data_IF_371526742627
#
_entry.id   IF_371526742627
#
_cell.length_a   1.000
_cell.length_b   1.000
_cell.length_c   1.000
_cell.angle_alpha   90.00
_cell.angle_beta   90.00
_cell.angle_gamma   90.00
#
_symmetry.space_group_name_H-M   'P 1'
#
loop_
_entity.id
_entity.type
_entity.pdbx_description
1 polymer ?
#
# COMPACT_ATOMS: atom_id res chain seq x y z
N UNK A 1 5.94 25.20 -1.20
CA UNK A 1 5.05 23.98 -0.47
C UNK A 1 6.03 24.57 0.92
N UNK A 2 5.03 24.48 1.75
CA UNK A 2 5.43 24.56 3.54
C UNK A 2 5.41 23.36 4.04
N UNK A 3 6.20 22.60 4.31
CA UNK A 3 6.24 20.99 5.21
C UNK A 3 6.03 21.61 6.68
N UNK A 4 5.27 21.29 7.41
CA UNK A 4 5.01 21.72 8.84
C UNK A 4 5.75 20.18 9.28
N UNK A 5 7.02 20.48 9.61
CA UNK A 5 8.14 19.60 10.18
C UNK A 5 7.28 19.21 11.85
N UNK A 6 6.53 20.01 12.42
CA UNK A 6 6.21 19.71 14.08
C UNK A 6 6.17 18.26 14.53
N UNK A 7 6.00 17.39 14.13
CA UNK A 7 5.32 16.30 14.23
C UNK A 7 6.48 15.44 15.07
N UNK A 8 6.57 15.61 16.35
CA UNK A 8 7.78 14.73 17.21
C UNK A 8 7.35 12.98 17.24
N UNK A 9 8.37 12.76 16.53
CA UNK A 9 8.45 10.54 16.81
C UNK A 9 7.78 10.25 17.78
N UNK A 10 6.66 9.31 17.50
CA UNK A 10 5.89 8.88 18.56
C UNK A 10 6.10 7.26 18.34
N UNK A 11 5.81 6.60 19.50
CA UNK A 11 6.05 5.11 19.60
C UNK A 11 5.18 4.43 18.20
N UNK A 12 4.59 4.48 17.57
CA UNK A 12 4.16 3.93 16.39
C UNK A 12 5.02 3.92 15.24
N UNK A 13 5.62 5.26 15.01
CA UNK A 13 6.91 5.26 14.05
C UNK A 13 8.09 3.85 14.29
N UNK A 14 8.61 3.80 15.53
CA UNK A 14 9.55 2.71 15.75
C UNK A 14 8.67 1.64 15.84
N UNK A 15 7.71 1.52 16.21
CA UNK A 15 6.80 -0.19 15.53
C UNK A 15 6.96 0.03 14.12
N UNK A 16 6.89 1.35 13.48
CA UNK A 16 6.42 0.94 11.79
C UNK A 16 7.96 0.88 11.14
N UNK A 17 9.14 1.07 11.87
CA UNK A 17 10.42 0.86 11.30
C UNK A 17 10.78 -0.96 11.85
N UNK A 18 10.16 -1.34 12.84
CA UNK A 18 10.24 -2.82 13.08
C UNK A 18 9.21 -3.64 12.02
N UNK A 19 7.77 -3.41 12.20
CA UNK A 19 7.28 -3.96 10.79
C UNK A 19 7.38 -3.75 9.58
N UNK A 20 7.63 -2.81 9.17
CA UNK A 20 8.41 -2.18 7.40
C UNK A 20 9.70 -3.21 7.52
N UNK A 21 10.61 -2.99 7.67
CA UNK A 21 11.88 -4.07 7.77
C UNK A 21 11.29 -5.61 8.17
N UNK A 22 10.62 -6.25 8.99
CA UNK A 22 10.52 -7.61 8.77
C UNK A 22 9.46 -7.93 7.93
N UNK A 23 8.54 -7.03 7.53
CA UNK A 23 7.61 -7.41 6.29
C UNK A 23 8.10 -7.49 5.09
N UNK A 24 9.40 -6.57 4.90
CA UNK A 24 10.45 -6.27 3.75
C UNK A 24 11.23 -7.64 3.60
N UNK A 25 11.86 -7.85 4.88
CA UNK A 25 12.71 -9.09 4.98
C UNK A 25 11.62 -10.67 4.50
N UNK A 26 10.81 -10.40 5.43
CA UNK A 26 9.87 -11.98 4.81
C UNK A 26 9.34 -12.02 3.12
N UNK A 27 9.46 -10.95 2.62
CA UNK A 27 9.14 -10.44 1.06
C UNK A 27 10.20 -10.71 0.31
N UNK A 28 11.27 -10.45 1.02
CA UNK A 28 12.68 -11.01 0.38
C UNK A 28 13.22 -12.30 -0.02
N UNK A 29 12.80 -12.99 1.46
CA UNK A 29 13.29 -14.26 1.41
C UNK A 29 12.13 -15.17 0.76
N UNK A 30 11.13 -14.73 0.25
CA UNK A 30 9.69 -15.36 -0.41
C UNK A 30 10.20 -15.69 -1.59
N UNK A 31 10.13 -17.07 -1.96
CA UNK A 31 10.84 -17.67 -3.09
C UNK A 31 9.80 -17.37 -4.31
N UNK A 32 8.43 -17.72 -4.35
CA UNK A 32 7.00 -18.08 -5.19
C UNK A 32 6.83 -16.36 -5.60
N UNK A 33 5.86 -16.01 -6.35
CA UNK A 33 5.33 -14.76 -6.87
C UNK A 33 3.90 -14.61 -6.34
N UNK A 34 3.48 -16.27 -5.69
CA UNK A 34 2.71 -15.90 -4.78
C UNK A 34 2.59 -16.08 -3.95
N UNK A 35 3.21 -16.21 -2.62
CA UNK A 35 4.14 -15.72 -1.51
C UNK A 35 4.49 -14.41 -1.71
N UNK A 36 4.48 -13.43 -2.49
CA UNK A 36 5.37 -12.84 -2.44
C UNK A 36 4.18 -11.62 -2.42
N UNK A 37 3.02 -12.00 -3.37
CA UNK A 37 1.77 -10.70 -3.33
C UNK A 37 0.85 -10.87 -2.44
N UNK A 38 0.55 -12.23 -1.59
CA UNK A 38 0.04 -12.34 -0.01
C UNK A 38 0.68 -11.16 1.09
N UNK A 39 2.27 -11.33 1.19
CA UNK A 39 2.45 -10.52 1.84
C UNK A 39 2.44 -8.75 1.70
N UNK A 40 2.79 -8.93 0.30
CA UNK A 40 2.41 -7.17 -0.28
C UNK A 40 0.91 -6.77 0.16
N UNK A 41 -0.11 -7.44 0.34
CA UNK A 41 -1.46 -6.98 0.41
C UNK A 41 -1.39 -7.35 2.07
N UNK A 42 -0.80 -7.73 2.38
CA UNK A 42 -1.19 -7.77 4.00
C UNK A 42 -0.62 -6.16 4.46
N UNK A 43 -2.25 -5.72 5.44
CA UNK A 43 -1.93 -3.74 5.98
C UNK A 43 -1.30 -3.71 6.79
N UNK A 44 -0.32 -4.44 7.33
CA UNK A 44 0.49 -4.26 8.27
C UNK A 44 0.99 -2.75 8.55
N UNK A 45 1.45 -1.70 6.93
CA UNK A 45 2.11 -0.78 7.27
C UNK A 45 1.32 0.33 7.72
N UNK A 46 -0.23 0.01 6.96
CA UNK A 46 -1.31 0.78 6.96
C UNK A 46 -2.02 0.76 8.18
N UNK A 47 -1.64 -0.09 8.62
CA UNK A 47 -2.45 -0.29 10.30
C UNK A 47 -1.51 0.58 11.11
N UNK A 48 -0.46 0.31 11.25
CA UNK A 48 0.61 0.89 12.22
C UNK A 48 0.16 3.07 11.76
N UNK A 49 0.53 3.10 10.46
CA UNK A 49 0.36 4.42 10.28
C UNK A 49 -0.56 5.22 10.57
N UNK A 50 -1.79 4.47 10.11
CA UNK A 50 -3.07 5.14 10.53
C UNK A 50 -3.10 5.10 12.41
N UNK A 51 -2.41 4.49 12.96
CA UNK A 51 -2.66 4.55 14.53
C UNK A 51 -1.34 5.78 14.74
N UNK A 52 -0.28 5.59 14.06
CA UNK A 52 1.00 6.92 13.77
C UNK A 52 0.14 8.06 13.91
N UNK A 53 -0.58 7.95 12.87
CA UNK A 53 -1.45 9.58 12.55
C UNK A 53 -2.23 10.09 14.05
N UNK A 54 -3.10 9.13 14.66
CA UNK A 54 -4.27 8.64 14.94
C UNK A 54 -5.40 9.65 15.02
N UNK A 55 -5.48 9.75 13.61
CA UNK A 55 -6.91 10.21 12.22
C UNK A 55 -7.67 9.17 12.68
N UNK A 56 -9.29 9.51 12.46
CA UNK A 56 -10.10 8.97 12.49
C UNK A 56 -10.28 8.12 10.57
N UNK A 57 -10.64 7.06 10.25
CA UNK A 57 -10.45 6.52 8.65
C UNK A 57 -11.42 7.25 8.37
N UNK A 58 -11.40 7.67 6.94
CA UNK A 58 -12.23 9.20 6.86
C UNK A 58 -11.78 8.67 4.77
N UNK A 59 -12.69 9.71 4.39
CA UNK A 59 -12.56 9.47 2.47
C UNK A 59 -10.80 9.17 2.19
N UNK A 60 -9.93 10.43 2.46
CA UNK A 60 -8.75 10.09 2.56
C UNK A 60 -8.04 8.89 2.12
N UNK A 61 -8.04 8.22 3.31
CA UNK A 61 -7.85 6.61 3.73
C UNK A 61 -8.10 6.12 2.54
N UNK A 62 -9.58 6.42 2.09
CA UNK A 62 -10.28 5.46 0.81
C UNK A 62 -9.08 5.92 -0.49
N UNK A 63 -9.18 7.34 -1.08
CA UNK A 63 -8.62 7.69 -1.96
C UNK A 63 -7.48 7.44 -2.10
N UNK A 64 -6.40 7.08 -0.94
CA UNK A 64 -5.48 6.85 -1.04
C UNK A 64 -4.84 5.42 -1.66
N UNK A 65 -5.52 4.67 -1.92
CA UNK A 65 -5.61 3.27 -2.97
C UNK A 65 -5.28 3.91 -3.93
N UNK A 66 -6.29 4.82 -4.55
CA UNK A 66 -6.08 5.43 -6.20
C UNK A 66 -4.82 5.81 -6.62
N UNK A 67 -4.27 6.45 -5.15
CA UNK A 67 -2.77 7.13 -5.56
C UNK A 67 -1.79 6.16 -5.41
N UNK A 68 -1.70 5.11 -4.77
CA UNK A 68 -1.01 4.33 -4.55
C UNK A 68 -1.47 3.01 -5.81
N UNK A 69 -2.38 3.05 -6.82
CA UNK A 69 -2.36 2.29 -8.00
C UNK A 69 -1.65 2.98 -8.81
N UNK A 70 -1.66 4.63 -8.63
CA UNK A 70 -1.28 5.17 -9.81
C UNK A 70 0.22 5.20 -9.59
N UNK A 71 0.68 4.94 -8.42
CA UNK A 71 1.89 4.96 -7.26
C UNK A 71 2.99 3.48 -8.07
N UNK A 72 2.34 2.17 -8.25
CA UNK A 72 2.54 0.92 -8.86
C UNK A 72 2.56 1.07 -10.21
N UNK A 73 1.70 1.78 -11.05
CA UNK A 73 1.13 1.90 -12.70
C UNK A 73 2.72 2.84 -13.12
N UNK A 74 2.61 3.71 -12.42
CA UNK A 74 3.67 4.87 -12.87
C UNK A 74 5.45 3.91 -12.60
N UNK A 75 5.63 2.85 -11.57
CA UNK A 75 6.74 2.41 -11.54
C UNK A 75 7.01 1.16 -12.87
N UNK A 76 5.77 0.64 -12.81
CA UNK A 76 5.74 -0.23 -14.05
C UNK A 76 5.89 0.42 -15.49
N UNK A 77 4.90 1.82 -15.68
CA UNK A 77 5.11 2.31 -17.09
C UNK A 77 6.35 3.34 -17.49
N UNK A 78 7.57 3.42 -16.21
CA UNK A 78 8.54 4.29 -16.85
C UNK A 78 9.76 2.97 -16.73
N UNK A 79 9.55 1.80 -16.24
CA UNK A 79 10.40 0.36 -16.08
C UNK A 79 10.17 -0.08 -17.18
N UNK A 80 9.01 -0.62 -17.96
CA UNK A 80 8.64 -1.54 -18.32
C UNK A 80 8.50 -0.82 -20.06
N UNK A 81 7.99 0.20 -19.92
CA UNK A 81 7.62 0.55 -21.22
C UNK A 81 8.38 1.82 -21.66
N UNK A 82 8.86 2.65 -21.24
CA UNK A 82 9.71 3.74 -21.20
C UNK A 82 11.43 3.58 -20.81
N UNK A 83 11.50 2.31 -20.28
CA UNK A 83 12.55 1.43 -19.85
C UNK A 83 13.78 2.32 -18.98
N UNK A 84 13.28 3.30 -18.41
CA UNK A 84 14.00 3.89 -17.32
C UNK A 84 14.60 2.94 -16.13
N UNK A 85 16.01 2.87 -15.86
CA UNK A 85 16.09 2.29 -14.51
C UNK A 85 15.01 1.87 -13.23
N UNK A 86 15.36 0.75 -12.59
CA UNK A 86 13.84 0.97 -11.67
C UNK A 86 14.81 1.88 -10.49
N UNK A 87 15.91 1.75 -10.13
CA UNK A 87 16.79 3.02 -9.36
C UNK A 87 15.90 4.61 -9.27
N UNK A 88 15.46 4.81 -10.50
CA UNK A 88 15.34 5.88 -11.02
C UNK A 88 13.68 6.00 -10.71
N UNK A 89 12.91 5.01 -11.40
CA UNK A 89 11.51 4.61 -11.52
C UNK A 89 10.89 4.46 -10.03
N UNK A 90 11.30 3.91 -8.85
CA UNK A 90 10.58 4.21 -7.87
C UNK A 90 10.80 5.62 -7.25
N UNK A 91 11.90 6.24 -6.75
CA UNK A 91 11.89 7.61 -6.20
C UNK A 91 10.77 8.36 -7.31
N UNK A 92 10.91 8.49 -8.86
CA UNK A 92 10.01 9.41 -9.23
C UNK A 92 8.27 8.88 -9.04
N UNK A 93 8.04 7.58 -9.10
CA UNK A 93 7.11 7.20 -8.65
C UNK A 93 6.38 7.18 -7.12
N UNK A 94 7.28 7.08 -6.03
CA UNK A 94 7.36 7.43 -4.61
C UNK A 94 6.91 9.19 -4.97
N UNK A 95 7.54 10.85 -5.52
CA UNK A 95 7.32 11.40 -5.45
C UNK A 95 6.23 11.90 -6.03
N UNK A 96 5.26 11.22 -7.39
CA UNK A 96 4.29 11.36 -8.00
C UNK A 96 3.18 11.13 -6.72
N UNK A 97 3.40 10.02 -5.57
CA UNK A 97 2.40 9.36 -4.95
C UNK A 97 2.10 11.09 -3.41
N UNK A 98 3.77 11.37 -3.22
CA UNK A 98 3.80 12.39 -2.33
C UNK A 98 2.96 13.52 -2.89
N UNK A 99 3.21 14.25 -4.20
CA UNK A 99 2.77 15.21 -4.82
C UNK A 99 1.16 15.08 -4.81
N UNK A 100 0.74 14.16 -4.96
CA UNK A 100 -0.89 13.65 -5.41
C UNK A 100 -1.13 13.73 -3.94
N UNK A 101 -1.17 12.81 -3.14
CA UNK A 101 -1.70 12.70 -1.84
C UNK A 101 -1.67 14.37 -0.91
N UNK A 102 -0.44 14.97 -1.30
CA UNK A 102 -0.49 16.17 -0.61
C UNK A 102 -1.50 17.29 -1.05
N UNK A 103 -1.80 17.33 -2.59
CA UNK A 103 -2.91 18.15 -2.97
C UNK A 103 -3.99 17.31 -2.97
N UNK A 104 -3.95 16.04 -2.92
CA UNK A 104 -5.24 15.73 -2.69
C UNK A 104 -5.72 15.74 -0.84
N UNK A 105 -4.87 15.84 -0.14
CA UNK A 105 -5.76 16.15 1.38
C UNK A 105 -6.22 17.46 1.29
N UNK A 106 -5.12 18.34 1.02
CA UNK A 106 -5.59 19.88 1.17
C UNK A 106 -7.48 20.08 0.71
N UNK A 107 -7.84 19.27 -0.75
CA UNK A 107 -9.18 19.37 -1.39
C UNK A 107 -9.96 18.86 -1.23
N UNK A 108 -9.61 17.29 -0.45
CA UNK A 108 -10.67 16.78 0.00
C UNK A 108 -11.09 16.83 1.45
N UNK A 109 -12.97 16.30 0.90
CA UNK A 109 -13.49 17.02 2.34
C UNK A 109 -13.60 16.01 3.17
N UNK A 110 -14.07 16.06 5.03
CA UNK A 110 -13.37 14.75 5.34
C UNK A 110 -14.97 14.61 6.07
N UNK A 111 -16.62 14.77 5.29
CA UNK A 111 -17.14 14.19 5.59
C UNK A 111 -17.78 12.99 5.00
N UNK A 112 -18.95 12.80 5.97
CA UNK A 112 -19.83 10.95 5.63
C UNK A 112 -19.68 10.93 3.93
N UNK A 113 -20.76 11.86 3.44
CA UNK A 113 -21.00 11.76 1.77
C UNK A 113 -19.86 11.83 1.18
N UNK A 114 -18.36 12.62 1.06
CA UNK A 114 -17.62 11.97 0.55
C UNK A 114 -16.72 10.65 0.71
N UNK A 115 -16.59 10.47 1.82
CA UNK A 115 -15.73 8.90 2.57
C UNK A 115 -17.01 7.72 1.79
N UNK A 116 -18.45 7.75 1.67
CA UNK A 116 -18.98 6.66 1.34
C UNK A 116 -19.22 7.08 -0.27
N UNK A 117 -19.02 8.16 -1.30
CA UNK A 117 -18.48 7.69 -2.60
C UNK A 117 -17.84 7.71 -3.17
N UNK A 118 -16.66 8.25 -2.15
CA UNK A 118 -15.46 7.49 -2.58
C UNK A 118 -15.06 5.77 -2.44
N UNK A 119 -15.97 5.59 -1.03
CA UNK A 119 -16.21 3.63 -1.25
C UNK A 119 -16.63 3.08 -2.76
N UNK A 120 -17.54 3.36 -3.32
CA UNK A 120 -18.41 3.17 -4.38
C UNK A 120 -17.43 2.95 -5.40
N UNK A 121 -17.04 4.70 -5.70
CA UNK A 121 -15.93 4.79 -6.88
C UNK A 121 -14.95 3.89 -7.08
N UNK A 122 -14.05 3.54 -5.32
CA UNK A 122 -13.16 3.32 -5.47
C UNK A 122 -13.33 1.64 -5.35
N UNK A 123 -14.70 0.98 -4.80
CA UNK A 123 -14.17 -0.36 -4.85
C UNK A 123 -14.77 -0.86 -6.06
N UNK A 124 -16.00 -0.16 -7.04
CA UNK A 124 -16.64 -0.26 -8.77
C UNK A 124 -15.13 -0.22 -9.93
N UNK A 125 -13.69 0.28 -9.43
CA UNK A 125 -12.97 0.97 -9.98
C UNK A 125 -12.20 -0.60 -10.04
N UNK A 126 -12.00 -0.65 -8.89
CA UNK A 126 -10.60 -1.86 -7.76
C UNK A 126 -11.61 -3.20 -8.70
N UNK A 127 -12.95 -3.25 -8.88
CA UNK A 127 -13.35 -5.08 -9.21
C UNK A 127 -13.28 -4.68 -10.87
N UNK A 128 -13.67 -3.44 -11.61
CA UNK A 128 -13.05 -3.10 -13.43
C UNK A 128 -11.85 -3.50 -13.14
N UNK A 129 -10.81 -3.21 -13.19
CA UNK A 129 -9.40 -3.05 -12.72
C UNK A 129 -9.13 -4.66 -12.31
N UNK A 130 -9.41 -4.92 -11.88
CA UNK A 130 -8.88 -6.46 -10.91
C UNK A 130 -9.20 -7.87 -11.68
N UNK A 131 -11.05 -7.61 -12.75
CA UNK A 131 -11.46 -8.38 -13.96
C UNK A 131 -10.94 -8.17 -15.05
N UNK A 132 -10.55 -6.63 -15.54
CA UNK A 132 -9.87 -6.78 -16.51
C UNK A 132 -8.46 -6.44 -16.77
N UNK A 133 -7.63 -6.73 -15.76
CA UNK A 133 -6.49 -7.31 -16.10
C UNK A 133 -6.26 -9.15 -15.77
N UNK A 134 -5.60 -9.30 -17.22
CA UNK A 134 -5.21 -10.67 -17.20
C UNK A 134 -3.92 -11.22 -16.82
N UNK A 135 -4.09 -12.31 -15.79
CA UNK A 135 -2.80 -12.94 -15.25
C UNK A 135 -2.08 -12.71 -15.95
N UNK A 136 -0.46 -12.91 -15.68
CA UNK A 136 0.46 -13.40 -16.42
C UNK A 136 1.77 -14.01 -15.72
N UNK A 137 2.14 -15.02 -16.67
CA UNK A 137 3.34 -15.95 -16.16
C UNK A 137 4.50 -15.16 -16.12
N UNK A 138 5.17 -14.82 -15.17
CA UNK A 138 6.06 -14.04 -14.56
C UNK A 138 7.24 -14.87 -13.73
N UNK A 139 8.60 -14.48 -13.99
CA UNK A 139 9.73 -15.27 -13.65
C UNK A 139 9.61 -15.09 -12.16
N UNK A 140 10.00 -16.44 -11.38
CA UNK A 140 10.47 -16.64 -9.88
C UNK A 140 12.10 -15.93 -10.15
N UNK A 141 12.41 -14.64 -9.19
CA UNK A 141 13.28 -14.37 -8.68
C UNK A 141 13.70 -13.81 -7.22
N UNK A 142 14.92 -14.45 -6.51
CA UNK A 142 15.26 -14.53 -5.58
C UNK A 142 16.12 -13.13 -5.28
N UNK A 143 15.64 -12.58 -4.24
CA UNK A 143 16.98 -11.01 -4.09
C UNK A 143 18.08 -12.05 -4.02
N UNK A 144 19.11 -10.88 -4.90
CA UNK A 144 20.53 -10.97 -4.22
C UNK A 144 21.31 -9.52 -3.30
N UNK A 145 19.97 -8.59 -3.43
CA UNK A 145 20.69 -7.34 -2.21
C UNK A 145 20.71 -7.62 -0.94
N UNK A 146 21.36 -7.22 -0.65
CA UNK A 146 22.28 -7.48 0.97
C UNK A 146 20.84 -6.27 2.06
N UNK A 147 21.14 -7.63 3.15
CA UNK A 147 20.00 -7.16 4.19
C UNK A 147 20.54 -5.59 4.85
N UNK A 148 21.86 -5.20 4.44
CA UNK A 148 22.69 -4.32 5.29
C UNK A 148 22.55 -2.69 4.24
N UNK A 149 21.64 -3.26 2.82
CA UNK A 149 20.96 -1.99 2.06
C UNK A 149 19.45 -2.22 2.39
N UNK A 150 19.16 -2.74 2.24
CA UNK A 150 17.76 -2.82 2.25
C UNK A 150 17.09 -2.03 3.63
N UNK A 151 17.92 -1.85 4.73
CA UNK A 151 17.89 -1.66 6.16
C UNK A 151 18.14 0.06 6.08
N UNK A 152 18.77 0.71 5.95
CA UNK A 152 19.09 1.87 5.42
C UNK A 152 18.07 2.68 4.24
N UNK A 153 17.76 1.73 3.27
CA UNK A 153 16.23 2.52 2.64
C UNK A 153 15.19 2.28 3.17
N UNK A 154 14.75 1.29 3.83
CA UNK A 154 13.80 1.51 4.61
C UNK A 154 13.75 2.42 5.64
N UNK A 155 14.78 2.90 6.92
CA UNK A 155 14.91 3.61 7.41
C UNK A 155 14.64 5.17 6.66
N UNK A 156 15.28 5.12 5.71
CA UNK A 156 15.21 6.53 4.90
C UNK A 156 13.71 6.95 4.22
N UNK A 157 13.08 5.76 4.22
CA UNK A 157 11.34 6.02 3.42
C UNK A 157 10.77 6.21 4.64
N UNK A 158 11.00 5.38 5.69
CA UNK A 158 10.20 5.71 6.78
C UNK A 158 10.04 6.98 7.88
N UNK A 159 11.68 7.40 7.72
CA UNK A 159 11.72 9.09 8.64
C UNK A 159 11.24 9.82 7.23
N UNK A 160 11.57 9.53 6.13
CA UNK A 160 10.78 10.56 4.87
C UNK A 160 8.89 10.32 5.24
N UNK A 161 8.41 9.52 5.67
CA UNK A 161 7.24 9.48 5.74
C UNK A 161 6.76 9.82 6.67
N UNK A 162 7.55 9.58 8.63
CA UNK A 162 7.19 10.54 9.32
C UNK A 162 7.14 11.78 9.30
N UNK A 163 8.08 12.38 8.65
CA UNK A 163 8.50 13.96 8.27
C UNK A 163 7.25 14.59 7.61
N UNK A 164 6.25 13.50 6.48
CA UNK A 164 5.50 14.51 6.04
C UNK A 164 3.68 13.99 6.20
N UNK A 165 3.86 12.58 7.08
CA UNK A 165 2.75 11.99 7.17
C UNK A 165 1.61 13.34 7.77
N UNK A 166 1.94 14.00 8.56
CA UNK A 166 0.77 15.07 8.76
C UNK A 166 0.49 16.01 7.56
N UNK A 167 0.94 16.42 6.92
CA UNK A 167 0.81 16.97 5.58
C UNK A 167 -0.12 16.03 4.38
N UNK A 168 0.30 14.73 4.89
CA UNK A 168 -0.50 13.52 3.99
C UNK A 168 -1.87 13.61 4.93
N UNK A 169 -2.17 13.10 5.68
CA UNK A 169 -3.52 12.61 6.62
C UNK A 169 -3.60 11.82 6.50
N UNK A 170 -5.06 11.08 5.72
CA UNK A 170 -5.10 9.48 5.94
C UNK A 170 -4.47 8.73 4.41
N UNK A 171 -4.06 10.13 3.58
CA UNK A 171 -3.08 9.48 2.03
C UNK A 171 -1.61 8.86 2.88
N UNK A 172 -1.06 9.15 4.00
CA UNK A 172 0.06 8.74 4.90
C UNK A 172 -0.10 7.46 5.34
N UNK A 173 -1.68 6.67 5.45
CA UNK A 173 -1.90 5.20 5.82
C UNK A 173 -1.21 4.50 4.69
N UNK A 174 -1.55 4.83 3.21
CA UNK A 174 -1.11 3.92 2.26
C UNK A 174 0.42 4.12 1.57
N UNK A 175 0.99 5.09 1.93
CA UNK A 175 2.30 5.36 1.63
C UNK A 175 3.18 3.90 1.58
N UNK A 176 3.83 3.91 0.24
CA UNK A 176 4.01 2.78 -0.15
C UNK A 176 5.05 2.01 0.36
N UNK A 177 5.50 1.98 1.58
CA UNK A 177 6.69 1.81 2.42
C UNK A 177 7.77 0.27 1.76
N UNK A 178 6.13 -0.48 1.94
CA UNK A 178 7.32 -1.98 1.51
C UNK A 178 6.97 -1.83 0.25
N UNK A 179 6.23 -1.28 -0.89
CA UNK A 179 6.36 -1.51 -2.12
C UNK A 179 7.92 -0.61 -2.50
N UNK A 180 8.27 0.45 -2.04
CA UNK A 180 9.65 0.92 -2.43
C UNK A 180 10.82 -0.35 -2.48
N UNK A 181 11.06 -1.19 -1.91
CA UNK A 181 11.70 -2.14 -1.43
C UNK A 181 10.79 -3.64 -2.68
N UNK A 182 9.50 -3.74 -2.03
CA UNK A 182 9.03 -4.49 -3.27
C UNK A 182 9.01 -4.31 -4.64
N UNK A 183 8.94 -3.08 -5.23
CA UNK A 183 9.54 -3.04 -6.67
C UNK A 183 10.88 -3.67 -7.15
N UNK A 184 11.95 -2.77 -6.40
CA UNK A 184 12.87 -3.34 -6.82
C UNK A 184 13.26 -4.97 -7.22
N UNK A 185 12.53 -5.42 -5.81
CA UNK A 185 12.69 -7.15 -6.16
C UNK A 185 11.84 -7.55 -6.75
N UNK A 186 10.41 -7.35 -7.36
CA UNK A 186 9.85 -7.36 -8.27
C UNK A 186 9.68 -6.88 -9.56
N UNK A 187 11.05 -6.16 -10.02
CA UNK A 187 11.51 -5.44 -11.25
C UNK A 187 11.52 -6.47 -12.42
N UNK A 188 11.86 -7.58 -11.89
CA UNK A 188 11.16 -9.34 -13.11
C UNK A 188 9.90 -8.97 -13.28
N UNK A 189 8.89 -9.11 -12.74
CA UNK A 189 7.46 -9.12 -12.09
C UNK A 189 6.59 -8.00 -12.06
N UNK A 190 6.72 -6.98 -12.64
CA UNK A 190 5.96 -5.33 -11.48
C UNK A 190 4.42 -5.60 -12.50
N UNK A 191 4.43 -6.36 -13.50
CA UNK A 191 2.81 -6.85 -13.84
C UNK A 191 2.06 -7.25 -12.56
N UNK A 192 2.59 -8.46 -12.14
CA UNK A 192 1.98 -8.25 -10.36
C UNK A 192 1.86 -7.98 -9.16
N UNK A 193 3.23 -6.60 -9.18
CA UNK A 193 2.79 -5.97 -8.12
C UNK A 193 1.87 -5.06 -8.70
N UNK A 194 1.63 -4.46 -10.04
CA UNK A 194 0.63 -3.90 -10.16
C UNK A 194 -1.26 -4.08 -9.95
N UNK A 195 -1.33 -5.54 -10.19
CA UNK A 195 -1.93 -6.54 -10.08
C UNK A 195 -2.77 -6.29 -8.17
N UNK A 196 -1.66 -6.47 -7.18
CA UNK A 196 -1.68 -6.51 -6.36
C UNK A 196 -2.96 -5.74 -5.39
N UNK A 197 -2.22 -4.19 -6.18
CA UNK A 197 -3.38 -3.28 -5.98
C UNK A 197 -4.40 -3.07 -6.01
N UNK A 198 -4.88 -3.64 -7.06
CA UNK A 198 -6.70 -3.53 -7.32
C UNK A 198 -7.05 -4.94 -6.11
N UNK A 199 -6.29 -5.81 -5.63
CA UNK A 199 -6.68 -6.52 -4.66
C UNK A 199 -6.42 -6.11 -3.57
N UNK A 200 -6.01 -5.08 -3.08
CA UNK A 200 -5.72 -4.28 -1.90
C UNK A 200 -7.63 -3.84 -2.02
N UNK A 201 -7.45 -2.67 -3.50
CA UNK A 201 -8.85 -2.33 -3.55
C UNK A 201 -10.15 -2.86 -2.93
N UNK A 202 -10.03 -4.17 -3.19
CA UNK A 202 -11.35 -5.09 -3.13
C UNK A 202 -11.49 -5.48 -1.58
N UNK A 203 -9.70 -5.86 -1.22
CA UNK A 203 -10.29 -6.39 0.27
C UNK A 203 -9.96 -5.39 1.10
N UNK A 204 -8.66 -4.10 1.29
CA UNK A 204 -9.09 -3.60 2.33
C UNK A 204 -9.84 -2.24 2.67
N UNK A 205 -10.92 -2.40 1.21
CA UNK A 205 -11.74 -1.35 1.44
C UNK A 205 -12.98 -1.67 2.23
N UNK A 206 -13.15 -2.97 2.36
CA UNK A 206 -13.92 -3.29 3.78
C UNK A 206 -13.22 -3.36 4.77
N UNK A 207 -11.94 -3.37 4.92
CA UNK A 207 -11.28 -3.24 6.69
C UNK A 207 -11.91 -1.58 6.40
N UNK A 208 -11.61 -0.40 5.68
CA UNK A 208 -11.58 0.52 5.70
C UNK A 208 -12.74 1.03 6.19
N UNK A 209 -14.08 0.22 5.59
CA UNK A 209 -15.63 0.65 5.76
C UNK A 209 -15.82 0.29 7.49
N UNK A 210 -15.38 -1.19 7.51
CA UNK A 210 -15.97 -1.77 8.75
C UNK A 210 -14.78 -0.30 10.46
N UNK A 211 -13.93 -0.33 10.06
CA UNK A 211 -13.29 1.06 11.12
C UNK A 211 -14.30 1.77 11.09
N UNK A 212 -14.22 2.41 9.96
CA UNK A 212 -15.24 3.70 10.28
C UNK A 212 -16.40 3.75 10.26
N UNK A 213 -17.29 2.89 10.17
CA UNK A 213 -18.65 2.52 11.36
C UNK A 213 -18.22 2.50 12.96
N UNK A 214 -17.23 2.10 13.18
CA UNK A 214 -16.90 0.78 14.43
C UNK A 214 -16.41 1.96 15.66
N UNK A 215 -15.09 2.35 15.17
CA UNK A 215 -14.10 3.31 15.56
C UNK A 215 -15.03 4.59 16.64
N UNK A 216 -15.82 4.73 16.10
CA UNK A 216 -16.47 5.92 16.99
C UNK A 216 -16.93 5.15 18.66
N UNK A 217 -17.44 3.56 18.93
CA UNK A 217 -17.87 2.64 19.62
C UNK A 217 -16.52 2.36 20.44
N UNK A 218 -15.38 1.62 19.73
CA UNK A 218 -14.49 1.26 20.04
C UNK A 218 -12.85 1.34 19.95
N UNK A 219 -12.98 3.18 19.56
CA UNK A 219 -11.81 3.51 19.14
C UNK A 219 -11.02 3.07 17.88
N UNK A 220 -10.46 3.67 17.38
CA UNK A 220 -9.35 3.66 16.11
C UNK A 220 -8.79 2.15 16.43
N UNK A 221 -8.04 1.43 17.61
CA UNK A 221 -8.12 0.55 17.44
C UNK A 221 -8.87 -0.50 17.22
N UNK A 222 -9.98 -0.42 18.38
CA UNK A 222 -10.77 -1.01 18.14
C UNK A 222 -11.73 -1.85 16.84
N UNK A 223 -11.49 -0.47 16.33
CA UNK A 223 -12.14 -0.68 14.71
C UNK A 223 -11.22 -0.99 13.99
N UNK A 224 -9.80 -1.03 13.73
CA UNK A 224 -9.50 -1.66 13.04
C UNK A 224 -9.03 -3.35 13.41
N UNK A 225 -9.11 -3.65 14.55
CA UNK A 225 -8.87 -5.20 14.32
C UNK A 225 -10.03 -5.37 14.52
N UNK A 226 -11.34 -4.94 14.55
CA UNK A 226 -12.97 -5.83 13.49
C UNK A 226 -12.51 -5.87 12.06
N UNK A 227 -12.15 -4.10 11.37
CA UNK A 227 -11.62 -4.43 10.09
C UNK A 227 -10.57 -5.43 9.48
N UNK A 228 -10.05 -6.32 10.36
CA UNK A 228 -8.55 -6.97 10.19
C UNK A 228 -9.31 -8.60 9.75
N UNK A 229 -10.73 -8.52 10.95
CA UNK A 229 -11.35 -9.81 10.70
C UNK A 229 -12.09 -9.83 9.03
N UNK A 230 -12.66 -8.75 8.82
CA UNK A 230 -12.98 -8.45 7.63
C UNK A 230 -12.60 -8.60 6.43
N UNK A 231 -11.09 -8.30 6.70
CA UNK A 231 -10.07 -8.09 5.81
C UNK A 231 -9.60 -10.00 5.63
N UNK A 232 -9.75 -10.45 6.55
CA UNK A 232 -9.29 -11.82 6.39
C UNK A 232 -10.57 -12.60 5.62
N UNK A 233 -11.35 -12.60 5.70
CA UNK A 233 -12.65 -13.13 5.28
C UNK A 233 -12.94 -13.20 3.75
N UNK A 234 -12.10 -11.79 3.53
CA UNK A 234 -12.22 -11.58 1.96
C UNK A 234 -10.87 -12.00 1.08
N UNK A 235 -9.26 -11.62 1.81
CA UNK A 235 -8.24 -11.91 1.47
C UNK A 235 -8.26 -13.20 0.96
N UNK A 236 -8.99 -14.11 1.62
CA UNK A 236 -8.33 -16.11 1.76
C UNK A 236 -9.06 -16.50 0.69
N UNK A 237 -10.07 -16.68 0.06
CA UNK A 237 -11.48 -17.11 -0.96
C UNK A 237 -10.37 -16.51 -1.99
N UNK A 238 -10.08 -14.97 -2.46
CA UNK A 238 -9.47 -14.19 -3.44
C UNK A 238 -8.17 -14.76 -3.40
N UNK A 239 -7.64 -15.01 -2.44
CA UNK A 239 -5.88 -15.88 -3.06
C UNK A 239 -5.98 -16.94 -3.42
N UNK A 240 -6.92 -17.77 -2.51
CA UNK A 240 -7.42 -19.05 -3.27
C UNK A 240 -7.50 -19.06 -4.83
N UNK A 241 -8.90 -18.07 -5.15
CA UNK A 241 -8.77 -18.51 -6.54
C UNK A 241 -8.18 -18.06 -7.09
N UNK A 242 -6.94 -16.70 -7.27
CA UNK A 242 -6.40 -16.24 -8.16
C UNK A 242 -5.00 -17.42 -8.18
N UNK A 243 -4.83 -17.86 -6.96
CA UNK A 243 -3.73 -19.08 -7.19
C UNK A 243 -4.14 -20.51 -7.96
N UNK A 244 -4.88 -20.38 -7.98
CA UNK A 244 -6.17 -21.44 -8.95
C UNK A 244 -5.55 -21.76 -10.12
N UNK A 245 -6.20 -19.86 -11.03
CA UNK A 245 -6.04 -20.07 -12.02
C UNK A 245 -4.75 -18.80 -12.12
N UNK A 246 -3.41 -19.00 -11.66
CA UNK A 246 -2.08 -18.65 -11.73
C UNK A 246 -1.74 -19.33 -12.71
N UNK A 247 -1.55 -18.61 -13.80
CA UNK A 247 -0.89 -19.15 -15.37
C UNK A 247 0.56 -19.65 -14.69
N UNK A 248 0.80 -21.07 -15.31
CA UNK A 248 2.62 -21.52 -15.37
C UNK A 248 3.84 -21.26 -15.80
N UNK A 249 4.59 -20.93 -15.14
CA UNK A 249 5.90 -20.11 -15.68
C UNK A 249 6.34 -21.51 -16.86
N UNK A 250 6.00 -20.40 -18.52
CA UNK A 250 6.99 -21.04 -19.53
C UNK A 250 8.45 -21.11 -19.22
#
# INVERSE_FOLDING_TARGET
MTFDFSLALNRWDVVLVIVVSLQTAILAYAASPKAKSVMMTLPFPFTIVTLSLGLDVDATNVLALVILFVYSHSIRLLHDRVGVPIVMAIPTGLMIYIALGYFAAQITPRDETTFWISVVVVFLFGLGVFFGTKSRAERAHRTSLPVFVKLPIILVVVALLVVIKGNLGGFASLFPLVSVVGSYEARYSLWMMSRTVPMLMITLLPLLVTTHLTQQAFGLGGGLLLGWAVFFVLLVPITMWQWRHWPDPN
#
